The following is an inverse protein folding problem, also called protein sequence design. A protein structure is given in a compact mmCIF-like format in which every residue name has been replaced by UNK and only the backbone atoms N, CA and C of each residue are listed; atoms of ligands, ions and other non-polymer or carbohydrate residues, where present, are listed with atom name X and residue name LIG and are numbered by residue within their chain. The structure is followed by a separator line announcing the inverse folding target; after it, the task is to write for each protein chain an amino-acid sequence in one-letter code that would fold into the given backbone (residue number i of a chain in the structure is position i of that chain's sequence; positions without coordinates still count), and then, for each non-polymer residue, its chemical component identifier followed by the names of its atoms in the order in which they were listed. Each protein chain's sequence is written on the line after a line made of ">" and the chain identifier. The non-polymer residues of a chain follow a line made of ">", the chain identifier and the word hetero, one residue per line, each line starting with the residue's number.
data_IF_543848415500
#
_entry.id   IF_543848415500
#
_cell.length_a   1.000
_cell.length_b   1.000
_cell.length_c   1.000
_cell.angle_alpha   90.00
_cell.angle_beta   90.00
_cell.angle_gamma   90.00
#
_symmetry.space_group_name_H-M   'P 1'
#
loop_
_entity.id
_entity.type
_entity.pdbx_description
1 polymer ?
#
# COMPACT_ATOMS: atom_id res chain seq x y z
N UNK A 1 -18.52 -14.60 -11.27
CA UNK A 1 -17.34 -15.70 -9.77
C UNK A 1 -16.20 -16.28 -10.66
N UNK A 2 -15.41 -15.63 -10.89
CA UNK A 2 -13.99 -16.02 -10.89
C UNK A 2 -13.52 -16.71 -9.68
N UNK A 3 -13.14 -18.11 -10.29
CA UNK A 3 -12.52 -18.79 -9.49
C UNK A 3 -11.41 -18.40 -8.43
N UNK A 4 -11.45 -18.48 -7.00
CA UNK A 4 -10.45 -18.33 -6.02
C UNK A 4 -9.08 -18.88 -6.51
N UNK A 5 -8.47 -18.68 -7.25
CA UNK A 5 -7.03 -18.80 -7.69
C UNK A 5 -6.45 -19.40 -6.31
N UNK A 6 -5.74 -19.97 -6.43
CA UNK A 6 -4.95 -20.81 -5.00
C UNK A 6 -4.16 -19.81 -4.82
N UNK A 7 -3.91 -18.89 -4.46
CA UNK A 7 -2.95 -17.69 -3.73
C UNK A 7 -2.22 -18.87 -2.94
N UNK A 8 -0.39 -18.12 -3.30
CA UNK A 8 -0.02 -18.70 -2.16
C UNK A 8 -0.46 -17.67 -0.43
N UNK A 9 0.54 -18.42 0.73
CA UNK A 9 -0.16 -17.90 1.97
C UNK A 9 0.27 -16.89 1.92
N UNK A 10 -0.97 -15.58 2.55
CA UNK A 10 -0.46 -14.36 2.49
C UNK A 10 0.38 -13.95 3.70
N UNK A 11 0.96 -13.41 3.63
CA UNK A 11 2.11 -12.97 5.40
C UNK A 11 1.60 -12.01 5.63
N UNK A 12 1.45 -11.46 7.13
CA UNK A 12 1.42 -10.33 7.60
C UNK A 12 3.27 -10.52 8.32
N UNK A 13 3.83 -9.55 8.57
CA UNK A 13 5.32 -9.03 9.16
C UNK A 13 4.75 -8.00 10.25
N UNK A 14 4.98 -7.69 11.62
CA UNK A 14 4.27 -7.12 12.67
C UNK A 14 5.97 -6.81 13.54
N UNK A 15 6.25 -5.33 13.18
CA UNK A 15 7.89 -5.31 13.89
C UNK A 15 7.71 -4.72 14.78
N UNK A 16 6.89 -4.50 15.39
CA UNK A 16 7.01 -3.46 16.83
C UNK A 16 5.20 -3.83 17.31
N UNK A 17 4.96 -4.74 18.31
CA UNK A 17 3.81 -4.96 19.32
C UNK A 17 3.91 -3.93 20.30
N UNK A 18 3.25 -3.24 20.71
CA UNK A 18 2.71 -2.91 22.34
C UNK A 18 2.06 -3.99 23.28
N UNK A 19 2.69 -4.82 23.75
CA UNK A 19 1.80 -5.48 23.98
C UNK A 19 0.55 -5.39 24.84
N UNK A 20 1.22 -3.83 25.86
CA UNK A 20 0.16 -3.03 26.77
C UNK A 20 -1.06 -2.89 25.89
N UNK A 21 -1.46 -2.91 24.66
CA UNK A 21 -2.12 -2.43 23.42
C UNK A 21 -3.09 -3.38 22.98
N UNK A 22 -2.77 -4.72 23.74
CA UNK A 22 -3.35 -5.99 23.01
C UNK A 22 -3.27 -6.69 23.77
N UNK A 23 -3.13 -6.68 24.99
CA UNK A 23 -2.57 -7.61 26.07
C UNK A 23 -3.80 -7.32 27.23
N UNK A 24 -4.23 -7.56 26.87
CA UNK A 24 -6.22 -7.04 28.17
C UNK A 24 -6.13 -8.48 28.83
N UNK A 25 -4.83 -9.68 29.00
CA UNK A 25 -4.69 -10.74 30.06
C UNK A 25 -6.34 -11.92 29.40
N UNK A 26 -7.08 -11.68 27.53
CA UNK A 26 -7.47 -12.61 27.14
C UNK A 26 -6.81 -12.99 26.03
N UNK A 27 -6.40 -13.96 25.98
CA UNK A 27 -6.35 -14.91 24.45
C UNK A 27 -7.60 -14.71 23.71
N UNK A 28 -7.37 -14.19 22.57
CA UNK A 28 -8.71 -14.02 21.20
C UNK A 28 -8.93 -15.01 21.30
N UNK A 29 -10.36 -15.40 21.72
CA UNK A 29 -11.07 -16.36 20.82
C UNK A 29 -10.81 -16.78 19.60
N UNK A 30 -10.87 -17.72 19.03
CA UNK A 30 -11.04 -18.27 17.72
C UNK A 30 -11.92 -17.44 16.75
N UNK A 31 -11.51 -16.79 15.95
CA UNK A 31 -12.69 -15.67 15.26
C UNK A 31 -13.35 -16.45 14.75
N UNK A 32 -14.83 -17.06 15.02
CA UNK A 32 -15.49 -17.16 14.29
C UNK A 32 -15.78 -17.07 12.90
N UNK A 33 -15.21 -17.87 11.68
CA UNK A 33 -14.68 -16.97 10.48
C UNK A 33 -16.47 -16.51 9.52
N UNK A 34 -16.37 -15.32 9.33
CA UNK A 34 -17.41 -14.90 9.10
C UNK A 34 -18.53 -15.79 8.18
N UNK A 35 -19.75 -15.10 9.32
CA UNK A 35 -20.75 -15.91 8.27
C UNK A 35 -20.62 -15.12 6.46
N UNK A 36 -21.33 -16.15 5.88
CA UNK A 36 -21.45 -15.83 4.12
C UNK A 36 -21.71 -14.08 4.10
N UNK A 37 -20.98 -13.35 4.05
CA UNK A 37 -21.17 -11.79 3.63
C UNK A 37 -21.54 -11.61 2.48
N UNK A 38 -22.24 -10.28 1.89
CA UNK A 38 -22.83 -10.75 0.78
C UNK A 38 -21.85 -9.15 0.17
N UNK A 39 -21.70 -9.28 -1.33
CA UNK A 39 -20.79 -8.03 -2.06
C UNK A 39 -21.67 -6.42 -1.40
N UNK A 40 -22.86 -6.48 -1.46
CA UNK A 40 -23.50 -5.04 -0.99
C UNK A 40 -23.40 -4.91 0.37
N UNK A 41 -23.24 -6.11 1.36
CA UNK A 41 -23.02 -5.84 2.71
C UNK A 41 -21.81 -4.28 2.80
N UNK A 42 -21.95 -3.83 3.95
CA UNK A 42 -20.98 -2.58 4.91
C UNK A 42 -19.72 -3.24 4.74
N UNK A 43 -18.71 -2.76 4.29
CA UNK A 43 -17.32 -3.12 4.31
C UNK A 43 -16.48 -2.23 5.23
N UNK A 44 -16.71 -0.83 5.14
CA UNK A 44 -15.92 -0.03 5.98
C UNK A 44 -16.44 1.37 5.98
N UNK A 45 -16.50 1.96 7.01
CA UNK A 45 -16.68 3.81 6.94
C UNK A 45 -14.96 4.38 6.78
N UNK A 46 -15.29 5.55 6.40
CA UNK A 46 -14.31 6.23 6.49
C UNK A 46 -14.71 7.51 6.77
N UNK A 47 -14.33 8.25 7.98
CA UNK A 47 -14.53 9.83 8.31
C UNK A 47 -13.69 11.12 7.62
N UNK A 48 -14.35 11.87 6.69
CA UNK A 48 -13.74 12.74 6.10
C UNK A 48 -13.93 14.20 6.54
N UNK A 49 -13.13 15.28 7.29
CA UNK A 49 -12.99 16.24 7.41
C UNK A 49 -14.25 17.34 7.26
N UNK A 50 -14.91 16.94 5.61
CA UNK A 50 -16.31 17.31 5.31
C UNK A 50 -16.02 19.38 5.09
N UNK A 51 -16.35 19.42 3.72
CA UNK A 51 -16.97 21.05 3.49
C UNK A 51 -17.44 22.01 4.72
N UNK A 52 -18.14 21.44 5.28
CA UNK A 52 -18.79 22.11 6.31
C UNK A 52 -18.08 22.02 7.85
N UNK A 53 -17.10 21.50 7.78
CA UNK A 53 -16.30 21.72 9.50
C UNK A 53 -16.90 20.44 10.48
N UNK A 54 -18.21 19.31 10.14
CA UNK A 54 -18.41 18.35 10.25
C UNK A 54 -18.13 16.82 9.85
N UNK A 55 -17.69 16.10 10.40
CA UNK A 55 -16.79 14.99 9.58
C UNK A 55 -18.29 14.03 9.36
N UNK A 56 -17.93 13.73 7.77
CA UNK A 56 -18.89 12.72 6.82
C UNK A 56 -18.16 11.65 6.78
N UNK A 57 -18.99 10.38 7.28
CA UNK A 57 -18.96 9.15 6.71
C UNK A 57 -19.18 8.66 5.45
N UNK A 58 -17.96 8.27 4.57
CA UNK A 58 -17.89 7.49 3.52
C UNK A 58 -17.72 6.09 3.87
N UNK A 59 -19.53 5.66 3.28
CA UNK A 59 -19.89 4.03 3.71
C UNK A 59 -18.95 3.10 2.47
N UNK A 60 -18.37 2.01 2.66
CA UNK A 60 -18.32 1.29 0.91
C UNK A 60 -18.43 -0.18 1.28
N UNK A 61 -19.23 -0.36 0.09
CA UNK A 61 -19.45 -2.35 0.29
C UNK A 61 -18.25 -3.11 -0.14
N UNK A 62 -18.46 -4.47 0.05
CA UNK A 62 -17.78 -4.95 -0.17
C UNK A 62 -17.03 -5.25 -1.70
N UNK A 63 -17.79 -5.32 -2.47
CA UNK A 63 -17.81 -5.28 -3.85
C UNK A 63 -17.30 -4.04 -4.31
N UNK A 64 -17.82 -2.63 -3.83
CA UNK A 64 -17.00 -1.88 -4.63
C UNK A 64 -15.54 -1.97 -4.07
N UNK A 65 -15.64 -1.97 -2.60
CA UNK A 65 -13.90 -1.93 -2.34
C UNK A 65 -12.99 -3.20 -3.08
N UNK A 66 -13.33 -4.34 -3.04
CA UNK A 66 -13.00 -5.57 -3.98
C UNK A 66 -12.55 -4.82 -5.59
N UNK A 67 -13.71 -4.69 -6.21
CA UNK A 67 -13.05 -4.39 -7.46
C UNK A 67 -12.59 -3.27 -8.06
N UNK A 68 -12.29 -2.21 -6.91
CA UNK A 68 -11.32 -1.21 -6.84
C UNK A 68 -9.72 -2.01 -7.28
N UNK A 69 -9.50 -2.68 -5.73
CA UNK A 69 -8.35 -3.49 -5.00
C UNK A 69 -7.84 -4.54 -6.44
N UNK A 70 -9.01 -4.83 -6.91
CA UNK A 70 -8.80 -6.23 -7.82
C UNK A 70 -8.04 -5.63 -9.50
N UNK A 71 -8.75 -4.57 -9.96
CA UNK A 71 -8.36 -3.80 -10.43
C UNK A 71 -6.98 -2.95 -10.80
N UNK A 72 -6.33 -3.01 -9.70
CA UNK A 72 -5.28 -2.48 -9.10
C UNK A 72 -4.11 -3.28 -9.19
N UNK A 73 -4.11 -4.93 -9.01
CA UNK A 73 -3.72 -5.39 -8.70
C UNK A 73 -3.67 -6.36 -10.26
N UNK A 74 -4.49 -6.44 -10.59
CA UNK A 74 -4.53 -6.88 -12.33
C UNK A 74 -3.78 -5.95 -12.76
N UNK A 75 -3.89 -4.48 -13.29
CA UNK A 75 -3.02 -3.79 -13.96
C UNK A 75 -1.48 -3.74 -13.57
N UNK A 76 -0.99 -3.60 -12.43
CA UNK A 76 0.49 -3.91 -11.83
C UNK A 76 0.83 -5.07 -11.92
N UNK A 77 0.23 -6.38 -11.95
CA UNK A 77 0.74 -7.98 -11.96
C UNK A 77 1.11 -7.73 -10.26
N UNK A 78 0.03 -7.70 -9.68
CA UNK A 78 0.73 -7.88 -8.19
C UNK A 78 0.33 -9.38 -7.69
N UNK A 79 1.28 -9.98 -7.21
CA UNK A 79 1.02 -11.29 -6.62
C UNK A 79 1.85 -11.76 -5.17
N UNK A 80 2.29 -13.17 -5.38
CA UNK A 80 2.71 -13.84 -3.91
C UNK A 80 4.54 -13.58 -3.77
N UNK A 81 5.02 -12.73 -4.92
CA UNK A 81 6.35 -12.02 -4.75
C UNK A 81 6.29 -10.47 -3.98
N UNK A 82 5.16 -9.81 -4.01
CA UNK A 82 5.24 -8.62 -3.69
C UNK A 82 4.79 -8.47 -2.46
N UNK A 83 5.48 -7.14 -1.64
CA UNK A 83 5.69 -6.85 -0.38
C UNK A 83 5.04 -5.37 -0.41
N UNK A 84 4.43 -4.99 0.75
CA UNK A 84 4.46 -3.50 0.58
C UNK A 84 4.57 -3.20 2.52
N UNK A 85 5.16 -2.10 2.48
CA UNK A 85 5.15 -1.44 3.86
C UNK A 85 3.66 0.01 4.10
N UNK A 86 3.42 -0.65 4.73
CA UNK A 86 2.12 -0.36 5.55
C UNK A 86 2.13 0.77 5.72
N UNK A 87 2.15 2.23 4.95
CA UNK A 87 2.69 3.02 5.69
C UNK A 87 1.65 4.38 5.63
N UNK A 88 0.39 3.77 4.77
CA UNK A 88 -0.90 4.49 4.95
C UNK A 88 -1.37 4.23 6.10
N UNK A 89 -2.13 5.66 6.72
CA UNK A 89 -3.26 5.33 7.75
C UNK A 89 -3.98 4.50 7.30
N UNK A 90 -4.45 4.08 8.52
CA UNK A 90 -6.05 3.17 8.47
C UNK A 90 -6.89 4.10 8.94
N UNK A 91 -7.18 5.38 8.52
CA UNK A 91 -7.89 6.36 8.66
C UNK A 91 -8.15 7.17 6.92
N UNK A 92 -7.48 6.23 5.93
CA UNK A 92 -7.46 6.88 4.62
C UNK A 92 -7.48 5.55 3.77
N UNK A 93 -8.82 5.57 2.96
CA UNK A 93 -8.82 4.31 1.71
C UNK A 93 -7.49 3.67 0.84
N UNK A 94 -6.37 4.76 1.16
CA UNK A 94 -5.54 3.87 0.70
C UNK A 94 -4.21 3.02 1.21
N UNK A 95 -5.07 2.28 2.57
CA UNK A 95 -4.63 1.48 3.58
C UNK A 95 -5.38 0.23 3.43
N UNK A 96 -6.69 0.29 2.80
CA UNK A 96 -7.76 -0.91 1.53
C UNK A 96 -6.86 -1.63 1.19
N UNK A 97 -5.93 -1.32 0.61
CA UNK A 97 -5.35 -1.64 -0.91
C UNK A 97 -3.68 -2.25 -0.17
N UNK A 98 -3.25 -1.39 0.92
CA UNK A 98 -2.44 -1.99 1.41
C UNK A 98 -2.31 -3.13 2.43
N UNK A 99 -3.53 -3.23 2.81
CA UNK A 99 -4.23 -4.78 3.36
C UNK A 99 -5.01 -5.87 2.66
N UNK A 100 -5.48 -5.05 1.73
CA UNK A 100 -6.64 -6.27 1.09
C UNK A 100 -6.03 -6.93 -0.09
N UNK A 101 -5.00 -5.50 -0.78
CA UNK A 101 -4.73 -5.70 -2.48
C UNK A 101 -3.32 -6.91 -2.37
N UNK A 102 -2.76 -6.70 -0.94
CA UNK A 102 -1.47 -7.47 -0.97
C UNK A 102 -2.16 -9.00 -0.49
N UNK A 103 -2.56 -8.83 0.71
CA UNK A 103 -3.24 -10.36 0.97
C UNK A 103 -4.25 -10.88 0.01
N UNK A 104 -5.08 -9.83 -0.73
CA UNK A 104 -5.91 -10.93 -1.67
C UNK A 104 -4.95 -11.65 -3.18
N UNK A 105 -3.70 -10.95 -3.26
CA UNK A 105 -3.09 -11.50 -3.93
C UNK A 105 -1.50 -12.36 -3.19
N UNK A 106 -1.45 -12.91 -2.22
CA UNK A 106 -0.91 -13.67 -1.64
C UNK A 106 0.74 -13.03 -1.30
N UNK A 107 0.71 -12.03 -1.51
CA UNK A 107 1.74 -11.08 -0.89
C UNK A 107 1.80 -10.77 0.63
N UNK A 108 2.51 -10.14 0.74
CA UNK A 108 3.46 -9.70 2.47
C UNK A 108 3.41 -8.43 2.75
N UNK A 109 2.09 -8.04 3.67
CA UNK A 109 2.04 -6.78 4.73
C UNK A 109 3.29 -6.54 5.41
N UNK A 110 4.17 -5.43 5.80
CA UNK A 110 5.01 -5.10 6.58
C UNK A 110 4.26 -3.91 7.60
N UNK A 111 3.81 -4.33 8.56
CA UNK A 111 3.34 -3.47 9.54
C UNK A 111 4.26 -2.63 10.62
N UNK A 112 4.13 -1.74 9.75
CA UNK A 112 5.11 -0.46 10.55
C UNK A 112 4.38 0.21 12.04
N UNK A 113 5.61 0.48 12.95
CA UNK A 113 4.86 0.99 14.21
C UNK A 113 4.32 2.19 14.31
N UNK A 114 3.58 2.62 15.38
CA UNK A 114 2.93 4.09 14.95
C UNK A 114 3.78 4.96 15.40
N UNK A 115 4.77 5.10 16.51
CA UNK A 115 5.88 5.42 16.62
C UNK A 115 6.94 5.92 15.40
N UNK A 116 6.76 5.04 14.40
CA UNK A 116 7.79 4.98 13.14
C UNK A 116 6.84 5.73 11.94
N UNK A 117 5.78 5.83 12.16
CA UNK A 117 4.91 6.43 11.15
C UNK A 117 5.34 7.83 10.75
N UNK A 118 6.32 8.20 11.21
CA UNK A 118 7.31 9.45 10.38
C UNK A 118 8.24 9.95 9.81
N UNK A 119 8.86 8.33 10.54
CA UNK A 119 10.47 8.14 10.49
C UNK A 119 10.61 7.33 9.20
N UNK A 120 11.17 8.76 7.83
CA UNK A 120 11.33 8.13 6.58
C UNK A 120 12.90 6.62 6.73
N UNK A 121 13.96 7.32 7.74
CA UNK A 121 15.46 6.35 7.82
C UNK A 121 14.57 5.05 8.36
N UNK A 122 13.67 4.70 9.06
CA UNK A 122 12.91 3.71 9.82
C UNK A 122 12.45 2.78 8.59
N UNK A 123 11.84 3.51 7.77
CA UNK A 123 11.20 2.88 6.39
C UNK A 123 11.90 2.43 5.60
N UNK A 124 13.35 2.96 5.15
CA UNK A 124 14.52 2.42 4.48
C UNK A 124 14.78 1.55 4.57
N UNK A 125 15.08 1.32 6.33
CA UNK A 125 15.75 0.11 6.96
C UNK A 125 14.64 -1.12 6.83
N UNK A 126 13.56 -0.96 6.83
CA UNK A 126 12.33 -1.90 6.69
C UNK A 126 12.22 -2.53 5.11
N UNK A 127 12.15 -1.72 4.73
CA UNK A 127 12.26 -1.25 2.89
C UNK A 127 13.13 -2.65 2.59
N UNK A 128 15.00 -2.77 3.22
CA UNK A 128 15.50 -3.37 2.32
C UNK A 128 15.48 -4.49 3.45
N UNK A 129 14.75 -4.32 4.92
CA UNK A 129 15.28 -5.97 5.82
C UNK A 129 13.58 -6.39 5.17
N UNK A 130 12.51 -6.32 4.66
CA UNK A 130 11.72 -7.19 4.09
C UNK A 130 11.53 -7.23 2.96
N UNK A 131 12.59 -6.57 1.94
CA UNK A 131 12.54 -6.65 0.40
C UNK A 131 10.75 -5.98 -0.18
N UNK A 132 10.39 -5.03 0.32
CA UNK A 132 9.34 -4.07 0.35
C UNK A 132 9.48 -3.94 -1.58
N UNK A 133 8.85 -4.33 -1.91
CA UNK A 133 8.44 -4.36 -3.26
C UNK A 133 7.11 -3.00 -3.67
N UNK A 134 6.40 -2.99 -3.14
CA UNK A 134 5.36 -2.28 -3.65
C UNK A 134 5.37 -0.87 -2.16
N UNK A 135 5.27 0.17 -2.55
CA UNK A 135 5.14 1.65 -1.83
C UNK A 135 4.04 2.21 -2.52
N UNK A 136 2.95 2.44 -1.46
CA UNK A 136 1.84 3.24 -1.39
C UNK A 136 1.35 4.38 -0.85
N UNK A 137 1.17 5.57 -1.05
CA UNK A 137 1.15 6.72 -0.19
C UNK A 137 0.57 8.04 -1.15
N UNK A 138 0.68 8.86 0.13
CA UNK A 138 0.56 10.03 -0.14
C UNK A 138 1.92 10.63 -0.49
N UNK A 139 1.40 11.91 -1.52
CA UNK A 139 2.90 12.49 -2.42
C UNK A 139 4.25 13.01 -1.17
N UNK A 140 3.51 13.89 -0.63
CA UNK A 140 4.47 14.07 0.88
C UNK A 140 5.32 13.14 1.45
N UNK A 141 4.82 11.65 1.45
CA UNK A 141 5.16 10.19 2.25
C UNK A 141 6.50 10.58 0.95
N UNK A 142 6.39 9.86 0.16
CA UNK A 142 6.92 9.15 -0.66
C UNK A 142 8.08 10.82 -1.28
N UNK A 143 8.02 11.98 -0.67
CA UNK A 143 8.64 12.77 -0.78
C UNK A 143 9.89 13.00 -0.07
N UNK A 144 9.49 12.14 1.30
CA UNK A 144 10.20 11.92 2.56
C UNK A 144 10.78 10.27 2.56
N UNK A 145 10.34 9.60 1.73
CA UNK A 145 11.42 8.48 1.57
C UNK A 145 12.03 8.99 0.49
N UNK A 146 12.41 9.87 -0.55
CA UNK A 146 13.02 9.96 -1.31
C UNK A 146 14.32 10.91 -0.60
N UNK A 147 13.76 11.64 0.60
CA UNK A 147 15.09 12.49 0.81
C UNK A 147 15.85 11.41 1.80
N UNK A 148 15.17 10.70 2.69
CA UNK A 148 16.33 9.33 3.48
C UNK A 148 17.03 8.48 2.54
N UNK A 149 16.73 7.81 1.48
CA UNK A 149 16.99 7.34 0.60
C UNK A 149 18.59 7.88 0.32
N UNK A 150 18.56 9.48 -0.22
CA UNK A 150 19.75 9.70 -0.54
C UNK A 150 20.79 9.32 -0.45
N UNK A 151 21.74 8.88 0.49
CA UNK A 151 22.85 8.11 0.41
C UNK A 151 22.83 6.90 0.71
N UNK A 152 21.96 6.67 0.72
CA UNK A 152 21.59 4.84 1.31
C UNK A 152 21.48 4.04 -0.08
N UNK A 153 22.16 2.78 0.56
CA UNK A 153 21.40 1.61 -0.85
C UNK A 153 20.19 1.86 -1.23
N UNK A 154 20.65 1.29 -2.55
CA UNK A 154 18.77 1.70 -3.31
C UNK A 154 17.96 0.14 -2.90
N UNK A 155 16.65 1.16 -2.83
CA UNK A 155 15.61 0.05 -2.33
C UNK A 155 15.27 -0.36 -3.17
N UNK A 156 14.57 -2.40 -3.10
CA UNK A 156 14.14 -2.78 -4.03
C UNK A 156 12.52 -2.74 -4.38
N UNK A 157 12.39 -1.78 -4.45
CA UNK A 157 10.75 -1.13 -4.86
C UNK A 157 10.91 -1.45 -6.70
N UNK A 158 9.66 -1.52 -6.51
CA UNK A 158 9.03 -1.51 -8.19
C UNK A 158 8.19 -0.79 -8.97
N UNK A 159 7.28 -0.87 -7.67
CA UNK A 159 5.69 -0.28 -8.31
C UNK A 159 5.62 1.48 -6.84
N UNK A 160 5.47 1.87 -6.85
CA UNK A 160 5.01 3.42 -6.10
C UNK A 160 3.78 4.18 -6.82
N UNK A 161 2.37 3.60 -6.09
CA UNK A 161 1.49 4.44 -6.01
C UNK A 161 1.59 5.47 -4.99
N UNK A 162 1.09 6.75 -5.81
CA UNK A 162 0.91 8.03 -5.22
C UNK A 162 -1.29 8.48 -5.43
N UNK A 163 -1.12 9.51 -4.29
CA UNK A 163 -2.75 9.37 -4.94
C UNK A 163 -2.75 10.54 -3.61
N UNK A 164 -4.20 11.13 -3.40
CA UNK A 164 -4.56 12.27 -2.41
C UNK A 164 -4.44 13.72 -2.40
N UNK A 165 -3.29 13.71 -2.99
CA UNK A 165 -2.53 15.39 -3.25
C UNK A 165 -2.28 15.89 -4.76
N UNK A 166 -1.28 16.56 -5.39
CA UNK A 166 -0.60 16.85 -5.72
C UNK A 166 0.65 16.14 -6.13
N UNK A 167 0.93 16.10 -6.91
CA UNK A 167 2.23 15.32 -7.50
C UNK A 167 3.31 15.81 -8.39
N UNK A 168 4.26 15.58 -7.34
CA UNK A 168 5.41 16.68 -8.17
C UNK A 168 6.14 15.75 -9.19
N UNK A 169 6.17 16.80 -11.14
CA UNK A 169 6.73 16.19 -11.95
C UNK A 169 8.49 15.51 -11.75
N UNK A 170 8.55 16.32 -11.02
CA UNK A 170 10.35 15.96 -10.12
C UNK A 170 9.86 14.43 -9.58
N UNK A 171 9.07 14.11 -9.00
CA UNK A 171 8.84 12.61 -8.06
C UNK A 171 9.35 11.60 -8.42
N UNK A 172 8.98 10.96 -10.17
CA UNK A 172 9.82 10.06 -10.52
C UNK A 172 10.71 9.56 -10.74
N UNK A 173 11.84 11.08 -11.17
CA UNK A 173 13.16 11.52 -11.27
C UNK A 173 13.84 10.84 -9.86
N UNK A 174 13.06 11.37 -9.07
CA UNK A 174 13.84 11.23 -7.45
C UNK A 174 13.68 9.80 -7.34
N UNK A 175 12.59 9.10 -7.24
CA UNK A 175 12.24 7.74 -6.99
C UNK A 175 13.17 6.95 -7.87
N UNK A 176 13.24 7.12 -8.96
CA UNK A 176 14.39 6.45 -10.37
C UNK A 176 15.56 6.30 -9.10
N UNK A 177 16.37 7.75 -9.11
CA UNK A 177 17.55 7.69 -8.24
C UNK A 177 17.86 6.87 -6.80
N UNK A 178 16.85 6.49 -6.36
CA UNK A 178 16.60 5.78 -5.14
C UNK A 178 16.46 4.07 -5.34
N UNK A 179 16.38 3.83 -5.64
CA UNK A 179 15.09 2.31 -6.65
C UNK A 179 16.51 1.65 -7.51
N UNK A 180 16.35 0.23 -7.01
CA UNK A 180 17.50 -0.76 -8.07
C UNK A 180 16.48 -0.65 -8.95
N UNK A 181 17.35 -0.96 -10.44
CA UNK A 181 17.45 -1.31 -11.68
C UNK A 181 16.61 -3.17 -11.83
N UNK A 182 15.28 -2.91 -11.47
CA UNK A 182 14.50 -4.33 -11.77
C UNK A 182 14.02 -4.95 -12.73
N UNK A 183 13.44 -3.98 -13.37
CA UNK A 183 12.55 -4.05 -15.07
C UNK A 183 13.59 -3.59 -16.30
N UNK A 184 13.71 -4.74 -17.02
CA UNK A 184 14.17 -5.20 -18.31
C UNK A 184 13.12 -4.74 -19.03
N UNK A 185 12.44 -3.57 -19.79
CA UNK A 185 11.34 -3.39 -20.49
C UNK A 185 11.73 -4.87 -21.71
N UNK A 186 11.03 -4.94 -22.45
CA UNK A 186 10.75 -5.57 -23.61
C UNK A 186 11.71 -4.81 -24.49
N UNK A 187 11.88 -3.80 -24.57
CA UNK A 187 13.02 -3.00 -25.43
C UNK A 187 14.64 -2.71 -24.60
N UNK A 188 14.73 -3.45 -23.68
CA UNK A 188 16.26 -3.60 -23.24
C UNK A 188 16.36 -2.40 -22.23
N UNK A 189 15.57 -1.31 -22.08
CA UNK A 189 16.07 -0.16 -21.50
C UNK A 189 15.95 -0.83 -19.77
N UNK A 190 16.59 0.18 -18.87
CA UNK A 190 16.42 0.11 -16.96
C UNK A 190 15.21 0.63 -17.22
N UNK A 191 14.47 -0.23 -16.29
CA UNK A 191 13.54 1.11 -15.55
C UNK A 191 13.31 0.71 -14.13
N UNK A 192 13.56 1.18 -13.26
CA UNK A 192 13.57 1.90 -11.64
C UNK A 192 11.86 1.88 -11.52
N UNK A 193 11.85 1.91 -10.64
CA UNK A 193 10.26 1.89 -9.71
C UNK A 193 9.17 2.48 -10.45
N UNK A 194 8.16 1.68 -11.18
CA UNK A 194 7.25 2.84 -12.09
C UNK A 194 6.52 3.46 -10.65
N UNK A 195 6.10 4.67 -11.36
CA UNK A 195 5.76 5.75 -10.24
C UNK A 195 4.12 5.90 -10.93
N UNK A 196 3.13 6.01 -10.46
CA UNK A 196 1.51 6.07 -10.78
C UNK A 196 1.14 6.68 -10.03
N UNK A 197 0.40 8.06 -10.52
CA UNK A 197 -0.45 8.48 -9.80
C UNK A 197 -2.17 8.09 -9.98
N UNK A 198 -2.45 7.82 -8.97
CA UNK A 198 -3.50 7.13 -8.75
C UNK A 198 -4.68 8.54 -8.10
N UNK A 199 -5.63 9.05 -8.99
CA UNK A 199 -6.92 10.31 -8.72
C UNK A 199 -6.86 11.62 -9.58
N UNK A 200 -8.13 11.84 -10.30
CA UNK A 200 -8.04 13.04 -11.57
C UNK A 200 -9.10 12.61 -11.90
N UNK A 201 -10.16 14.08 -12.40
CA UNK A 201 -10.88 13.70 -13.30
C UNK A 201 -10.23 13.04 -15.03
N UNK A 202 -8.78 12.88 -14.84
CA UNK A 202 -8.27 12.16 -15.92
C UNK A 202 -7.92 10.75 -15.20
N UNK A 203 -8.00 10.04 -16.09
CA UNK A 203 -7.54 8.34 -15.97
C UNK A 203 -6.02 8.85 -15.85
N UNK A 204 -5.56 7.77 -14.81
CA UNK A 204 -4.51 7.58 -14.18
C UNK A 204 -3.46 7.54 -15.33
N UNK A 205 -2.46 8.14 -14.76
CA UNK A 205 -1.15 7.87 -15.76
C UNK A 205 0.31 7.52 -15.22
N UNK A 206 0.59 6.65 -15.98
CA UNK A 206 1.83 6.43 -15.70
C UNK A 206 2.71 7.50 -15.98
N UNK A 207 3.62 8.34 -15.02
CA UNK A 207 4.36 9.28 -14.71
C UNK A 207 5.68 9.22 -15.43
N UNK A 208 5.79 8.12 -16.66
CA UNK A 208 7.55 8.11 -16.98
C UNK A 208 7.50 9.32 -18.05
N UNK A 209 8.10 9.99 -18.02
CA UNK A 209 9.00 10.41 -19.25
C UNK A 209 10.20 9.79 -18.79
#
# INVERSE_FOLDING_TARGET
>A
MRAVREVAQPVVVIEKVDPAVYDDGQKPAPADLPRAVDGDDRAYVIFTSGSTGTPKGVVMTHRAATNTVAAVVERHGIGPEDSVLAVSSLDFDLSVFDVFGLLGAGGTVVCIAESDRRDAFTWCELIRRHRVTVWNSAPALADMLTVAAEDGPELPLRLILVSGDWVSPTLPARIRAITEDRAVSGDGHAVGARVVAMGGSHRERDLVE
#
